data_IF_388992237708
#
_entry.id   IF_388992237708
#
_cell.length_a   1.000
_cell.length_b   1.000
_cell.length_c   1.000
_cell.angle_alpha   90.00
_cell.angle_beta   90.00
_cell.angle_gamma   90.00
#
_symmetry.space_group_name_H-M   'P 1'
#
loop_
_entity.id
_entity.type
_entity.pdbx_description
1 polymer ?
#
# COMPACT_ATOMS: atom_id res chain seq x y z
N UNK A 1 25.73 -11.90 7.86
CA UNK A 1 24.82 -11.44 8.43
C UNK A 1 25.05 -11.96 9.21
N UNK A 2 24.61 -11.25 9.28
CA UNK A 2 23.93 -11.55 9.85
C UNK A 2 23.96 -11.85 10.43
N UNK A 3 23.49 -11.60 10.74
CA UNK A 3 23.30 -11.96 12.03
C UNK A 3 22.42 -12.48 12.02
N UNK A 4 22.02 -12.58 12.50
CA UNK A 4 21.32 -12.83 12.38
C UNK A 4 19.75 -13.20 12.91
N UNK A 5 20.46 -12.87 12.71
CA UNK A 5 19.41 -13.18 13.87
C UNK A 5 18.09 -13.63 13.02
N UNK A 6 18.11 -14.34 13.60
CA UNK A 6 17.07 -15.47 13.25
C UNK A 6 15.68 -14.80 12.67
N UNK A 7 15.16 -13.55 13.34
CA UNK A 7 14.21 -13.05 13.27
C UNK A 7 14.41 -11.89 12.61
N UNK A 8 15.15 -11.96 11.94
CA UNK A 8 15.22 -10.58 11.33
C UNK A 8 14.91 -10.61 9.94
N UNK A 9 14.20 -9.54 9.16
CA UNK A 9 13.23 -9.52 8.18
C UNK A 9 14.37 -9.02 7.27
N UNK A 10 14.38 -9.60 6.00
CA UNK A 10 15.14 -8.69 5.02
C UNK A 10 13.79 -8.34 4.07
N UNK A 11 14.65 -7.60 2.86
CA UNK A 11 13.18 -7.31 2.33
C UNK A 11 14.26 -6.45 1.03
N UNK A 12 13.28 -6.56 -0.18
CA UNK A 12 13.98 -5.52 -1.08
C UNK A 12 12.68 -5.15 -1.54
N UNK A 13 12.60 -3.99 -2.32
CA UNK A 13 11.64 -3.46 -3.06
C UNK A 13 12.42 -3.05 -4.27
N UNK A 14 11.38 -3.81 -5.20
CA UNK A 14 11.85 -4.14 -6.48
C UNK A 14 11.18 -3.00 -7.63
N UNK A 15 9.93 -2.59 -6.65
CA UNK A 15 9.10 -1.22 -7.55
C UNK A 15 8.63 -0.43 -6.80
N UNK A 16 8.52 0.68 -7.14
CA UNK A 16 7.86 1.55 -5.96
C UNK A 16 6.41 1.68 -7.62
N UNK A 17 5.40 1.82 -6.44
CA UNK A 17 4.49 2.40 -7.69
C UNK A 17 3.38 3.45 -7.24
N UNK A 18 3.40 3.53 -6.33
CA UNK A 18 2.45 5.13 -5.88
C UNK A 18 2.42 4.95 -4.48
N UNK A 19 2.71 6.61 -3.51
CA UNK A 19 2.26 6.99 -2.94
C UNK A 19 0.76 7.41 -2.97
N UNK A 20 0.62 6.73 -1.65
CA UNK A 20 -0.93 7.16 -0.85
C UNK A 20 -1.31 8.04 -0.48
N UNK A 21 -0.43 8.37 0.50
CA UNK A 21 -0.18 9.36 1.53
C UNK A 21 1.22 9.79 2.01
N UNK A 22 1.11 11.02 2.68
CA UNK A 22 1.84 11.47 3.39
C UNK A 22 1.93 11.36 4.76
N UNK A 23 2.44 11.30 5.53
CA UNK A 23 1.96 11.30 7.50
C UNK A 23 2.98 12.13 7.87
N UNK A 24 2.12 13.33 8.40
CA UNK A 24 3.43 14.14 8.79
C UNK A 24 3.29 13.90 10.03
N UNK A 25 3.98 14.72 11.11
CA UNK A 25 4.23 15.10 12.17
C UNK A 25 5.44 15.47 12.37
N UNK A 26 6.33 15.24 13.79
CA UNK A 26 7.35 15.69 14.43
C UNK A 26 7.93 14.74 13.68
N UNK A 27 9.56 15.10 13.42
CA UNK A 27 10.54 14.43 13.03
C UNK A 27 10.70 13.91 11.40
N UNK A 28 10.56 12.38 11.33
CA UNK A 28 10.53 12.11 10.38
C UNK A 28 9.65 12.00 9.78
N UNK A 29 9.80 12.02 7.75
CA UNK A 29 8.55 12.18 7.40
C UNK A 29 8.14 10.50 6.73
N UNK A 30 6.84 10.41 6.82
CA UNK A 30 6.59 8.82 6.33
C UNK A 30 5.33 8.99 5.23
N UNK A 31 5.30 8.16 4.77
CA UNK A 31 4.25 7.84 3.11
C UNK A 31 3.79 6.59 2.97
N UNK A 32 2.81 6.27 2.96
CA UNK A 32 2.04 5.05 2.56
C UNK A 32 2.06 5.12 1.18
N UNK A 33 2.55 3.79 0.90
CA UNK A 33 3.39 3.23 -0.27
C UNK A 33 2.69 1.92 -0.83
N UNK A 34 2.50 1.30 -1.89
CA UNK A 34 2.24 0.92 -2.93
C UNK A 34 3.62 0.10 -3.53
N UNK A 35 4.18 -0.62 -3.38
CA UNK A 35 5.43 -1.40 -4.01
C UNK A 35 5.27 -2.64 -4.07
N UNK A 36 6.29 -3.32 -4.56
CA UNK A 36 6.23 -4.39 -4.90
C UNK A 36 7.52 -4.73 -4.39
N UNK A 37 7.53 -5.79 -3.23
CA UNK A 37 8.03 -5.83 -2.69
C UNK A 37 9.05 -7.60 -2.26
N UNK A 38 10.06 -7.85 -2.36
CA UNK A 38 10.34 -9.50 -2.02
C UNK A 38 11.49 -9.69 -0.94
N UNK A 39 9.88 -10.19 -0.04
CA UNK A 39 10.21 -10.38 1.67
C UNK A 39 11.05 -11.49 1.69
N UNK A 40 12.55 -11.57 2.74
CA UNK A 40 13.25 -12.47 2.74
C UNK A 40 13.43 -13.71 1.47
N UNK A 41 13.49 -13.03 0.14
CA UNK A 41 14.36 -13.36 -0.21
C UNK A 41 13.35 -14.50 -1.33
N UNK A 42 11.73 -14.40 -0.96
CA UNK A 42 10.99 -14.64 -1.54
C UNK A 42 10.57 -14.38 -3.13
N UNK A 43 9.54 -14.57 -3.57
CA UNK A 43 8.43 -14.12 -4.40
C UNK A 43 8.09 -12.24 -4.32
N UNK A 44 8.59 -11.71 -5.09
CA UNK A 44 7.64 -10.35 -4.89
C UNK A 44 6.82 -10.37 -5.15
N UNK A 45 5.87 -9.25 -4.15
CA UNK A 45 4.73 -9.41 -4.31
C UNK A 45 3.70 -7.94 -3.95
N UNK A 46 2.72 -7.64 -3.85
CA UNK A 46 2.28 -6.39 -3.85
C UNK A 46 2.08 -6.29 -2.55
N UNK A 47 2.85 -5.02 -1.82
CA UNK A 47 2.80 -4.32 -0.38
C UNK A 47 2.27 -2.99 0.06
N UNK A 48 1.38 -2.78 0.90
CA UNK A 48 0.90 -2.04 0.68
C UNK A 48 1.11 -1.34 2.84
N UNK A 49 1.97 -0.21 2.68
CA UNK A 49 2.48 -0.18 4.17
C UNK A 49 3.29 1.70 4.19
N UNK A 50 3.53 1.76 5.50
CA UNK A 50 3.92 2.97 5.48
C UNK A 50 5.29 2.54 5.28
N UNK A 51 6.05 3.85 5.38
CA UNK A 51 7.91 3.91 5.26
C UNK A 51 8.63 5.36 5.91
N UNK A 52 9.29 5.07 6.16
CA UNK A 52 9.73 6.40 6.40
C UNK A 52 11.02 6.69 4.91
N UNK A 53 11.67 7.58 5.41
CA UNK A 53 12.06 8.34 4.32
C UNK A 53 12.97 7.41 3.64
N UNK A 54 13.75 7.03 4.40
CA UNK A 54 14.83 6.60 4.08
C UNK A 54 14.55 5.14 3.78
N UNK A 55 13.50 4.08 3.43
CA UNK A 55 12.67 3.50 3.47
C UNK A 55 13.33 1.90 4.69
N UNK A 56 14.34 2.35 5.68
CA UNK A 56 14.88 1.40 6.79
C UNK A 56 13.88 1.35 7.87
N UNK A 57 12.47 1.91 7.92
CA UNK A 57 11.69 1.29 9.04
C UNK A 57 10.66 1.45 8.18
N UNK A 58 9.76 0.46 8.93
CA UNK A 58 8.42 0.31 8.01
C UNK A 58 6.88 0.22 9.49
N UNK A 59 5.60 0.44 8.38
CA UNK A 59 4.74 -0.08 9.73
C UNK A 59 4.32 -1.38 9.68
N UNK A 60 3.42 -1.50 10.39
CA UNK A 60 2.80 -3.28 9.62
C UNK A 60 1.87 -2.82 8.41
N UNK A 61 1.78 -3.67 7.61
CA UNK A 61 0.88 -3.18 6.05
C UNK A 61 0.20 -4.88 5.89
N UNK A 62 -0.28 -4.79 4.73
CA UNK A 62 -0.54 -5.49 3.82
C UNK A 62 0.00 -6.21 2.73
N UNK A 63 0.56 -7.39 2.39
CA UNK A 63 1.30 -7.95 1.61
C UNK A 63 0.25 -8.98 0.64
N UNK A 64 -0.07 -8.78 -0.96
CA UNK A 64 -0.93 -9.60 -1.21
C UNK A 64 -0.25 -10.26 -2.39
N UNK A 65 -0.34 -11.60 -3.15
CA UNK A 65 -0.21 -11.73 -3.87
C UNK A 65 -0.53 -11.29 -5.22
N UNK A 66 -0.11 -11.58 -6.47
CA UNK A 66 -0.25 -10.95 -7.57
C UNK A 66 -2.00 -10.81 -7.90
N UNK A 67 -2.41 -12.28 -7.91
CA UNK A 67 -4.10 -12.52 -7.60
C UNK A 67 -4.80 -11.95 -7.08
N UNK A 68 -4.45 -11.76 -5.60
CA UNK A 68 -5.28 -11.03 -4.88
C UNK A 68 -5.79 -9.87 -5.17
N UNK A 69 -4.16 -8.98 -5.31
CA UNK A 69 -4.00 -8.14 -5.81
C UNK A 69 -5.07 -6.98 -7.24
N UNK A 70 -4.96 -8.26 -8.06
CA UNK A 70 -5.81 -8.18 -9.18
C UNK A 70 -7.21 -8.03 -8.96
N UNK A 71 -7.64 -8.59 -8.33
CA UNK A 71 -8.83 -8.54 -7.29
C UNK A 71 -9.55 -7.97 -6.45
N UNK A 72 -8.28 -6.98 -5.80
CA UNK A 72 -8.63 -6.04 -5.57
C UNK A 72 -8.79 -4.71 -6.31
N UNK A 73 -8.09 -4.58 -7.20
CA UNK A 73 -8.16 -3.81 -8.23
C UNK A 73 -9.07 -3.61 -8.91
N UNK A 74 -9.86 -4.71 -9.47
CA UNK A 74 -11.37 -4.98 -9.83
C UNK A 74 -12.30 -4.71 -9.00
N UNK A 75 -12.22 -4.92 -7.89
CA UNK A 75 -13.51 -4.60 -7.01
C UNK A 75 -13.07 -2.87 -6.56
N UNK A 76 -12.20 -1.72 -6.97
CA UNK A 76 -12.27 -0.80 -6.29
C UNK A 76 -13.15 -0.13 -7.53
N UNK A 77 -12.26 -0.76 -8.56
CA UNK A 77 -12.47 -0.20 -10.02
C UNK A 77 -14.25 -0.32 -10.19
N UNK A 78 -14.88 -1.20 -10.26
CA UNK A 78 -16.05 -1.53 -10.15
C UNK A 78 -16.79 -0.49 -8.84
N UNK A 79 -16.13 -0.55 -7.94
CA UNK A 79 -16.86 0.40 -6.81
C UNK A 79 -16.58 2.06 -7.33
N UNK A 80 -15.94 2.45 -7.90
CA UNK A 80 -15.50 3.81 -8.36
C UNK A 80 -16.71 4.10 -9.86
N UNK A 81 -16.25 3.34 -10.06
CA UNK A 81 -17.42 3.43 -11.51
C UNK A 81 -18.93 3.28 -11.57
N UNK A 82 -19.31 2.01 -10.20
CA UNK A 82 -20.68 2.41 -10.14
C UNK A 82 -20.97 3.62 -9.16
N UNK A 83 -20.02 4.33 -8.55
CA UNK A 83 -19.98 5.74 -7.82
C UNK A 83 -19.98 6.58 -8.45
N UNK A 84 -19.41 6.42 -9.61
CA UNK A 84 -19.30 7.93 -10.91
C UNK A 84 -20.75 7.96 -11.63
N UNK A 85 -21.40 6.54 -11.49
CA UNK A 85 -22.86 6.47 -12.60
C UNK A 85 -23.74 6.99 -11.30
N UNK A 86 -23.48 6.86 -10.36
CA UNK A 86 -24.19 7.37 -9.54
C UNK A 86 -24.40 8.94 -9.15
N UNK A 87 -23.34 9.20 -9.56
CA UNK A 87 -22.70 10.40 -9.23
C UNK A 87 -23.15 11.41 -10.27
N UNK A 88 -23.71 10.90 -11.55
CA UNK A 88 -23.99 11.56 -12.24
C UNK A 88 -26.00 11.99 -12.26
N UNK A 89 -26.18 10.29 -11.95
CA UNK A 89 -27.77 10.82 -12.06
C UNK A 89 -28.17 11.96 -10.66
N UNK A 90 -27.35 11.29 -9.51
CA UNK A 90 -27.83 12.27 -8.49
C UNK A 90 -27.17 13.16 -7.89
N UNK A 91 -27.43 14.47 -7.38
CA UNK A 91 -26.25 15.08 -6.95
C UNK A 91 -25.80 14.58 -5.65
N UNK A 92 -24.44 14.87 -5.86
CA UNK A 92 -23.17 14.32 -5.25
C UNK A 92 -23.96 14.78 -3.32
N UNK A 93 -23.73 13.56 -2.51
CA UNK A 93 -23.39 14.68 -1.43
C UNK A 93 -22.31 13.87 -0.45
N UNK A 94 -22.06 14.11 0.19
CA UNK A 94 -20.82 14.15 0.97
C UNK A 94 -20.87 13.30 2.08
N UNK A 95 -21.66 12.73 2.34
CA UNK A 95 -22.42 11.98 3.21
C UNK A 95 -21.87 10.60 4.00
N UNK A 96 -20.98 10.16 3.42
CA UNK A 96 -19.76 9.00 4.10
C UNK A 96 -18.75 9.69 4.50
N UNK A 97 -18.63 10.67 5.06
CA UNK A 97 -17.73 10.95 5.11
C UNK A 97 -17.70 10.36 6.88
N UNK A 98 -18.00 10.17 7.25
CA UNK A 98 -17.45 9.81 8.44
C UNK A 98 -17.57 9.13 8.18
#
# INVERSE_FOLDING_TARGET
MTNNRNNEITYDIMEHIAVLDEIGGRGEKWTKEINVVAWNGGKPKIDIRDWNEKHDRMSRGITLTEDQAMKMTKALVDRYRARSAQEHSTPMRDDYTR
#
